data_IF_065169689279
#
_entry.id   IF_065169689279
#
_cell.length_a   1.000
_cell.length_b   1.000
_cell.length_c   1.000
_cell.angle_alpha   90.00
_cell.angle_beta   90.00
_cell.angle_gamma   90.00
#
_symmetry.space_group_name_H-M   'P 1'
#
loop_
_entity.id
_entity.type
_entity.pdbx_description
1 polymer ?
#
# COMPACT_ATOMS: atom_id res chain seq x y z
N UNK A 1 -27.63 -24.37 -33.64
CA UNK A 1 -27.04 -24.01 -32.50
C UNK A 1 -25.25 -24.65 -32.11
N UNK A 2 -25.07 -23.97 -33.19
CA UNK A 2 -23.37 -23.78 -33.42
C UNK A 2 -22.65 -22.56 -33.66
N UNK A 3 -23.27 -21.94 -33.35
CA UNK A 3 -22.72 -19.95 -33.43
C UNK A 3 -22.87 -19.33 -31.80
N UNK A 4 -22.96 -19.87 -31.13
CA UNK A 4 -22.75 -19.18 -29.51
C UNK A 4 -21.46 -20.21 -28.89
N UNK A 5 -20.54 -21.02 -29.47
CA UNK A 5 -19.57 -21.32 -28.47
C UNK A 5 -18.07 -20.71 -28.70
N UNK A 6 -18.19 -19.67 -29.59
CA UNK A 6 -16.99 -18.83 -30.37
C UNK A 6 -16.28 -17.70 -29.92
N UNK A 7 -17.04 -17.44 -28.49
CA UNK A 7 -16.98 -15.70 -28.10
C UNK A 7 -16.28 -16.31 -26.33
N UNK A 8 -15.78 -17.18 -26.28
CA UNK A 8 -14.33 -17.11 -25.09
C UNK A 8 -13.45 -17.84 -26.21
N UNK A 9 -12.87 -17.01 -26.43
CA UNK A 9 -11.12 -16.76 -26.49
C UNK A 9 -10.82 -16.38 -25.50
N UNK A 10 -10.05 -17.49 -24.85
CA UNK A 10 -9.20 -16.97 -23.44
C UNK A 10 -8.46 -15.83 -23.58
N UNK A 11 -8.95 -14.86 -23.56
CA UNK A 11 -8.33 -13.67 -23.44
C UNK A 11 -6.69 -13.74 -22.79
N UNK A 12 -5.87 -13.78 -22.98
CA UNK A 12 -4.50 -14.18 -22.34
C UNK A 12 -4.36 -12.98 -21.51
N UNK A 13 -3.78 -12.95 -20.17
CA UNK A 13 -4.05 -11.90 -19.55
C UNK A 13 -2.69 -10.58 -20.20
N UNK A 14 -3.25 -9.23 -20.32
CA UNK A 14 -2.11 -8.30 -21.16
C UNK A 14 -2.31 -7.13 -20.02
N UNK A 15 -1.20 -6.57 -19.84
CA UNK A 15 -1.29 -5.35 -19.63
C UNK A 15 -2.47 -4.56 -20.36
N UNK A 16 -3.05 -3.38 -19.32
CA UNK A 16 -4.17 -2.69 -19.48
C UNK A 16 -3.27 -0.82 -19.47
N UNK A 17 -3.74 -0.08 -20.13
CA UNK A 17 -2.66 0.74 -19.93
C UNK A 17 -3.98 2.44 -20.22
N UNK A 18 -5.02 1.92 -20.84
CA UNK A 18 -6.00 2.71 -21.43
C UNK A 18 -7.39 2.30 -21.15
N UNK A 19 -8.49 3.33 -21.12
CA UNK A 19 -9.93 3.44 -20.86
C UNK A 19 -10.71 2.43 -22.05
N UNK A 20 -9.88 2.42 -22.85
CA UNK A 20 -10.30 1.59 -24.54
C UNK A 20 -9.78 0.31 -24.00
N UNK A 21 -8.74 0.09 -23.73
CA UNK A 21 -8.08 -1.51 -23.85
C UNK A 21 -9.07 -1.96 -22.44
N UNK A 22 -9.43 -1.44 -21.33
CA UNK A 22 -10.76 -1.34 -20.38
C UNK A 22 -11.73 -2.29 -20.94
N UNK A 23 -12.20 -1.33 -22.09
CA UNK A 23 -13.67 -1.43 -22.86
C UNK A 23 -13.48 -3.27 -23.61
N UNK A 24 -12.56 -3.22 -24.42
CA UNK A 24 -12.08 -3.84 -25.08
C UNK A 24 -11.23 -5.28 -24.11
N UNK A 25 -11.46 -5.50 -23.31
CA UNK A 25 -10.96 -6.45 -22.34
C UNK A 25 -12.62 -6.96 -21.46
N UNK A 26 -13.56 -6.18 -21.54
CA UNK A 26 -14.74 -6.57 -20.96
C UNK A 26 -15.10 -5.99 -19.74
N UNK A 27 -13.76 -5.31 -19.25
CA UNK A 27 -13.94 -5.11 -17.62
C UNK A 27 -14.67 -4.07 -17.57
N UNK A 28 -15.03 -2.69 -18.45
CA UNK A 28 -16.45 -2.03 -18.36
C UNK A 28 -17.18 -1.83 -19.35
N UNK A 29 -18.38 -1.32 -19.22
CA UNK A 29 -19.31 -1.20 -20.08
C UNK A 29 -19.84 0.03 -21.41
N UNK A 30 -19.48 -0.48 -22.39
CA UNK A 30 -19.37 1.02 -23.11
C UNK A 30 -19.90 2.21 -22.97
N UNK A 31 -20.97 1.95 -22.18
CA UNK A 31 -21.84 3.62 -21.39
C UNK A 31 -21.16 4.02 -20.36
N UNK A 32 -19.93 3.50 -19.77
CA UNK A 32 -19.19 3.83 -18.54
C UNK A 32 -17.77 4.36 -19.21
N UNK A 33 -17.57 3.93 -20.66
CA UNK A 33 -16.39 4.60 -20.98
C UNK A 33 -15.64 5.94 -21.06
N UNK A 34 -17.10 6.74 -21.26
CA UNK A 34 -16.67 8.57 -21.20
C UNK A 34 -16.24 9.17 -19.76
N UNK A 35 -16.98 8.19 -18.60
CA UNK A 35 -16.40 8.73 -16.96
C UNK A 35 -15.07 8.06 -16.46
N UNK A 36 -15.16 6.85 -17.23
CA UNK A 36 -13.56 6.00 -17.15
C UNK A 36 -12.71 7.27 -17.61
N UNK A 37 -13.02 7.54 -18.92
CA UNK A 37 -11.43 8.46 -19.53
C UNK A 37 -11.60 9.85 -18.73
N UNK A 38 -12.53 10.52 -18.36
CA UNK A 38 -12.67 11.68 -17.46
C UNK A 38 -11.66 11.27 -16.46
N UNK A 39 -12.00 10.27 -15.42
CA UNK A 39 -11.12 9.70 -14.19
C UNK A 39 -10.31 9.60 -14.64
N UNK A 40 -9.75 8.79 -15.87
CA UNK A 40 -7.71 8.48 -15.90
C UNK A 40 -7.32 10.09 -16.09
N UNK A 41 -7.55 10.92 -16.76
CA UNK A 41 -7.51 12.48 -17.10
C UNK A 41 -6.12 13.01 -16.08
N UNK A 42 -6.82 12.51 -13.98
CA UNK A 42 -5.71 12.43 -13.04
C UNK A 42 -5.42 11.70 -12.82
N UNK A 43 -5.64 10.65 -12.78
CA UNK A 43 -4.78 9.17 -12.46
C UNK A 43 -5.15 8.20 -13.45
N UNK A 44 -3.83 7.69 -14.59
CA UNK A 44 -3.78 7.22 -15.50
C UNK A 44 -4.55 5.42 -15.15
N UNK A 45 -4.52 5.18 -16.63
CA UNK A 45 -4.72 3.63 -16.27
C UNK A 45 -3.65 2.67 -16.58
N UNK A 46 -3.28 2.15 -14.99
CA UNK A 46 -2.33 0.93 -15.52
C UNK A 46 -2.54 -0.26 -14.69
N UNK A 47 -2.67 -1.27 -15.65
CA UNK A 47 -3.08 -2.64 -14.87
C UNK A 47 -2.10 -3.61 -15.42
N UNK A 48 -1.10 -4.66 -14.62
CA UNK A 48 -0.25 -5.80 -14.91
C UNK A 48 -1.43 -6.44 -15.64
N UNK A 49 -0.62 -7.45 -16.60
CA UNK A 49 -1.12 -8.83 -17.07
C UNK A 49 -1.49 -9.97 -15.55
N UNK A 50 -0.71 -9.53 -14.89
CA UNK A 50 -0.74 -10.64 -14.08
C UNK A 50 -2.35 -10.19 -13.00
N UNK A 51 -2.39 -9.07 -12.58
CA UNK A 51 -3.30 -8.30 -11.72
C UNK A 51 -5.16 -8.56 -12.54
N UNK A 52 -4.93 -8.24 -14.07
CA UNK A 52 -5.79 -8.75 -15.34
C UNK A 52 -6.05 -9.74 -15.22
N UNK A 53 -5.54 -10.89 -15.14
CA UNK A 53 -5.74 -12.32 -14.69
C UNK A 53 -5.78 -12.96 -13.46
N UNK A 54 -6.34 -11.87 -12.43
CA UNK A 54 -7.33 -11.93 -11.09
C UNK A 54 -8.54 -11.39 -11.40
N UNK A 55 -8.71 -10.83 -12.19
CA UNK A 55 -10.38 -9.77 -12.41
C UNK A 55 -11.04 -10.90 -13.10
N UNK A 56 -12.16 -11.68 -12.37
CA UNK A 56 -13.10 -11.96 -13.20
C UNK A 56 -14.22 -11.22 -13.95
N UNK A 57 -14.14 -11.33 -15.45
CA UNK A 57 -14.88 -9.74 -16.30
C UNK A 57 -16.32 -10.47 -16.01
N UNK A 58 -16.75 -11.48 -15.48
CA UNK A 58 -18.28 -11.87 -15.44
C UNK A 58 -18.56 -10.84 -13.89
N UNK A 59 -17.71 -10.60 -13.24
CA UNK A 59 -17.62 -10.04 -11.50
C UNK A 59 -16.68 -8.63 -11.71
N UNK A 60 -17.09 -8.02 -12.14
CA UNK A 60 -16.30 -6.51 -12.62
C UNK A 60 -16.30 -5.92 -11.05
N UNK A 61 -16.83 -6.11 -10.41
CA UNK A 61 -17.25 -5.29 -9.17
C UNK A 61 -16.41 -6.03 -8.00
N UNK A 62 -15.46 -7.02 -7.81
CA UNK A 62 -14.53 -7.71 -7.04
C UNK A 62 -13.74 -7.00 -6.53
N UNK A 63 -13.34 -7.24 -5.76
CA UNK A 63 -12.32 -6.60 -4.35
C UNK A 63 -10.90 -6.44 -5.20
N UNK A 64 -10.22 -6.91 -6.07
CA UNK A 64 -9.30 -6.96 -6.64
C UNK A 64 -9.93 -5.77 -7.88
N UNK A 65 -10.82 -6.23 -9.10
CA UNK A 65 -11.04 -4.95 -9.73
C UNK A 65 -11.33 -4.11 -9.20
N UNK A 66 -12.07 -3.36 -7.79
CA UNK A 66 -11.92 -2.36 -7.56
C UNK A 66 -11.16 -1.64 -7.18
N UNK A 67 -10.04 -2.32 -7.02
CA UNK A 67 -8.84 -1.62 -6.78
C UNK A 67 -8.05 -0.95 -7.80
N UNK A 68 -8.32 -1.20 -8.83
CA UNK A 68 -7.10 -1.04 -10.50
C UNK A 68 -7.83 -0.33 -11.55
N UNK A 69 -9.59 -0.95 -11.56
CA UNK A 69 -10.41 -0.43 -12.43
C UNK A 69 -11.08 1.31 -12.00
N UNK A 70 -10.75 2.30 -12.90
CA UNK A 70 -10.90 3.34 -12.59
C UNK A 70 -12.93 3.32 -12.58
N UNK A 71 -13.36 4.60 -12.22
CA UNK A 71 -15.03 4.48 -12.16
C UNK A 71 -15.21 5.92 -12.18
N UNK A 72 -16.83 6.71 -12.44
CA UNK A 72 -17.14 7.78 -12.41
C UNK A 72 -17.31 8.63 -11.15
N UNK A 73 -16.95 7.24 -9.97
CA UNK A 73 -17.19 7.82 -9.10
C UNK A 73 -16.16 9.16 -8.28
N UNK A 74 -14.68 8.56 -9.23
CA UNK A 74 -13.44 9.24 -8.97
C UNK A 74 -13.47 10.81 -9.22
N UNK A 75 -14.86 11.03 -10.17
CA UNK A 75 -14.95 12.40 -11.23
C UNK A 75 -15.79 13.22 -9.95
N UNK A 76 -16.45 12.97 -8.65
CA UNK A 76 -16.94 13.65 -7.52
C UNK A 76 -15.87 13.78 -6.37
N UNK A 77 -15.66 15.33 -6.34
CA UNK A 77 -14.68 15.74 -5.42
C UNK A 77 -15.56 16.16 -4.30
N UNK A 78 -15.21 16.05 -2.74
CA UNK A 78 -15.98 16.12 -1.91
C UNK A 78 -14.86 17.19 -1.25
N UNK A 79 -15.40 18.51 -0.61
CA UNK A 79 -15.12 19.72 0.25
C UNK A 79 -13.54 19.49 0.98
N UNK A 80 -14.08 18.11 2.19
CA UNK A 80 -12.98 17.97 2.65
C UNK A 80 -11.44 17.14 1.98
N UNK A 81 -11.43 16.66 0.90
CA UNK A 81 -10.50 16.31 0.16
C UNK A 81 -9.40 17.09 -0.25
N UNK A 82 -7.93 16.64 -0.47
CA UNK A 82 -7.03 17.42 -0.16
C UNK A 82 -5.74 17.05 -1.19
N UNK A 83 -5.40 17.46 -2.51
CA UNK A 83 -4.45 16.96 -3.26
C UNK A 83 -3.05 16.75 -2.62
N UNK A 84 -3.07 17.03 -1.29
CA UNK A 84 -1.57 16.67 -0.30
C UNK A 84 -2.35 16.01 1.05
N UNK A 85 -3.09 15.25 1.19
CA UNK A 85 -3.89 14.93 2.09
C UNK A 85 -3.25 14.41 3.82
N UNK A 86 -1.80 13.82 3.40
CA UNK A 86 -1.21 13.64 4.30
C UNK A 86 0.10 14.75 4.50
N UNK A 87 0.16 15.64 3.79
CA UNK A 87 0.67 16.87 4.67
C UNK A 87 2.20 16.47 3.78
N UNK A 88 3.16 15.88 2.93
CA UNK A 88 4.23 15.64 2.33
C UNK A 88 4.73 16.78 1.58
N UNK A 89 4.04 17.95 1.04
CA UNK A 89 4.93 18.70 0.49
C UNK A 89 5.09 19.97 1.48
N UNK A 90 4.66 20.50 2.67
CA UNK A 90 5.18 20.73 3.90
C UNK A 90 6.61 20.25 4.91
N UNK A 91 6.79 19.05 4.38
CA UNK A 91 7.94 18.38 4.96
C UNK A 91 8.46 17.88 3.74
N UNK A 92 9.10 18.54 2.80
CA UNK A 92 9.86 18.03 1.43
C UNK A 92 10.81 19.10 1.31
N UNK A 93 12.17 19.12 1.88
CA UNK A 93 12.79 20.12 1.65
C UNK A 93 13.69 20.24 0.53
N UNK A 94 13.76 19.17 -0.35
CA UNK A 94 14.25 19.04 -1.18
C UNK A 94 13.43 17.76 -2.37
N UNK A 95 13.64 17.67 -3.66
CA UNK A 95 13.46 17.03 -4.42
C UNK A 95 13.61 15.63 -4.01
N UNK A 96 12.77 14.22 -3.65
CA UNK A 96 13.23 13.15 -3.56
C UNK A 96 12.96 12.79 -2.07
N UNK A 97 12.96 13.96 -1.52
CA UNK A 97 12.89 13.73 0.25
C UNK A 97 11.65 14.28 0.90
N UNK A 98 10.98 13.81 2.06
CA UNK A 98 10.30 14.12 2.50
C UNK A 98 10.57 13.51 4.12
N UNK A 99 10.65 14.88 4.99
CA UNK A 99 11.08 14.79 5.87
C UNK A 99 10.25 14.91 7.04
N UNK A 100 9.44 13.80 7.58
CA UNK A 100 8.39 14.79 8.77
C UNK A 100 8.80 14.15 10.19
N UNK A 101 9.80 13.23 10.61
CA UNK A 101 9.89 12.41 11.48
C UNK A 101 11.33 12.97 11.96
N UNK A 102 12.31 12.97 12.89
CA UNK A 102 12.95 13.28 13.24
C UNK A 102 14.20 12.33 13.37
N UNK A 103 13.43 10.53 13.16
CA UNK A 103 14.61 9.94 12.96
C UNK A 103 14.71 8.89 11.80
N UNK A 104 13.55 9.79 10.85
CA UNK A 104 13.37 8.65 9.42
C UNK A 104 12.85 9.81 8.65
N UNK A 105 13.43 9.16 7.24
CA UNK A 105 12.88 10.22 6.35
C UNK A 105 12.34 9.06 5.06
N UNK A 106 11.97 9.63 4.09
CA UNK A 106 11.05 9.07 3.10
C UNK A 106 12.16 9.36 1.84
N UNK A 107 12.71 8.54 1.18
CA UNK A 107 13.63 8.94 -0.15
C UNK A 107 12.21 8.62 -1.11
N UNK A 108 12.16 8.81 -2.19
CA UNK A 108 11.33 8.93 -3.56
C UNK A 108 11.64 9.16 -4.93
N UNK A 109 12.63 7.69 -5.23
CA UNK A 109 13.57 7.63 -6.22
C UNK A 109 12.90 8.10 -7.26
N UNK A 110 11.49 7.27 -7.29
CA UNK A 110 10.79 6.97 -8.47
C UNK A 110 9.47 7.40 -8.26
N UNK A 111 8.43 8.38 -8.76
CA UNK A 111 7.36 8.28 -8.98
C UNK A 111 5.98 7.31 -9.63
N UNK A 112 6.49 6.87 -10.32
CA UNK A 112 5.62 5.23 -11.23
C UNK A 112 5.60 4.47 -10.44
N UNK A 113 4.37 3.45 -10.75
CA UNK A 113 4.13 2.28 -10.23
C UNK A 113 3.90 1.31 -11.09
N UNK A 114 4.02 -0.03 -11.18
CA UNK A 114 3.65 -1.12 -12.18
C UNK A 114 1.87 -1.18 -12.62
N UNK A 115 1.58 -0.27 -11.44
CA UNK A 115 -0.09 -0.52 -11.24
C UNK A 115 -0.80 0.48 -10.81
N UNK A 116 -1.64 1.16 -10.79
CA UNK A 116 -2.07 2.81 -10.15
C UNK A 116 -3.25 2.54 -9.65
N UNK A 117 -3.17 2.36 -8.45
CA UNK A 117 -4.27 2.00 -7.05
C UNK A 117 -5.19 3.02 -6.98
N UNK A 118 -6.63 3.16 -7.29
CA UNK A 118 -7.58 3.85 -7.32
C UNK A 118 -7.91 4.89 -6.04
N UNK A 119 -7.33 4.43 -5.17
CA UNK A 119 -7.16 4.71 -3.90
C UNK A 119 -6.20 5.59 -3.62
N UNK A 120 -5.17 5.79 -4.37
CA UNK A 120 -3.67 6.42 -4.19
C UNK A 120 -3.88 7.62 -3.80
N UNK A 121 -3.30 8.11 -2.52
CA UNK A 121 -3.70 9.15 -1.74
C UNK A 121 -2.09 9.81 -2.56
N UNK A 122 -1.20 9.80 -3.16
CA UNK A 122 -0.62 10.57 -3.88
C UNK A 122 -0.72 10.99 -5.77
N UNK A 123 -2.19 10.55 -5.60
CA UNK A 123 -2.75 10.43 -7.29
C UNK A 123 -2.00 11.54 -7.97
N UNK A 124 -2.07 12.67 -7.37
CA UNK A 124 -1.33 13.85 -8.11
C UNK A 124 0.00 13.90 -8.31
N UNK A 125 1.28 13.17 -7.97
CA UNK A 125 2.46 13.39 -8.00
C UNK A 125 2.94 11.87 -8.48
N UNK A 126 1.49 11.18 -9.04
CA UNK A 126 2.15 9.13 -9.52
C UNK A 126 2.27 9.59 -10.81
N UNK A 127 3.53 9.07 -11.37
CA UNK A 127 3.19 9.40 -12.88
C UNK A 127 4.88 9.74 -13.48
N UNK A 128 5.53 10.75 -12.74
CA UNK A 128 6.23 11.87 -13.11
C UNK A 128 7.63 11.30 -13.08
N UNK A 129 7.82 9.60 -13.32
CA UNK A 129 8.84 8.75 -13.78
C UNK A 129 10.20 8.89 -12.73
N UNK A 130 11.59 8.95 -13.01
CA UNK A 130 12.64 8.61 -12.04
C UNK A 130 12.60 10.38 -11.56
N UNK A 131 13.48 10.11 -9.93
CA UNK A 131 14.07 11.24 -9.67
C UNK A 131 15.83 11.76 -10.68
N UNK A 132 15.88 12.59 -10.90
CA UNK A 132 17.04 13.32 -11.59
C UNK A 132 18.31 12.46 -11.20
N UNK A 133 19.25 12.02 -11.69
CA UNK A 133 20.41 11.71 -10.97
C UNK A 133 21.11 12.81 -10.02
N UNK A 134 21.37 14.47 -10.48
CA UNK A 134 21.32 15.11 -9.66
C UNK A 134 20.56 15.48 -8.46
N UNK A 135 19.52 15.29 -8.70
CA UNK A 135 18.43 15.58 -7.55
C UNK A 135 18.84 14.17 -6.71
N UNK A 136 18.97 12.89 -6.81
CA UNK A 136 19.18 12.26 -6.57
C UNK A 136 20.74 12.15 -5.57
N UNK A 137 21.49 12.58 -5.84
CA UNK A 137 22.97 12.71 -5.45
C UNK A 137 22.14 13.84 -4.19
N UNK A 138 22.02 14.86 -4.53
CA UNK A 138 21.58 16.05 -3.59
C UNK A 138 20.69 15.47 -2.48
N UNK A 139 19.64 14.60 -2.48
CA UNK A 139 18.88 13.64 -1.62
C UNK A 139 19.75 13.12 -0.85
N UNK A 140 20.84 11.78 -1.27
CA UNK A 140 21.81 11.16 -0.51
C UNK A 140 22.77 12.11 0.45
N UNK A 141 23.07 13.17 -0.65
CA UNK A 141 23.64 13.72 0.70
C UNK A 141 22.91 14.89 1.61
N UNK A 142 21.89 14.88 1.39
CA UNK A 142 20.89 15.26 2.15
C UNK A 142 20.83 14.05 3.39
N UNK A 143 20.59 13.30 3.02
CA UNK A 143 20.63 11.98 4.19
C UNK A 143 21.79 12.23 4.67
N UNK A 144 23.09 12.10 3.94
CA UNK A 144 24.46 12.53 5.10
C UNK A 144 24.69 12.96 5.91
N UNK A 145 24.25 14.18 5.42
CA UNK A 145 24.49 15.31 6.49
C UNK A 145 23.52 15.51 7.47
N UNK A 146 22.29 14.54 7.61
CA UNK A 146 21.44 14.53 8.95
C UNK A 146 21.83 13.22 9.39
N UNK A 147 22.38 13.78 10.58
CA UNK A 147 22.99 11.91 11.31
C UNK A 147 21.79 11.72 12.52
N UNK A 148 20.78 12.36 12.60
CA UNK A 148 19.36 11.81 12.82
C UNK A 148 19.14 10.70 12.67
N UNK A 149 19.11 10.76 10.90
CA UNK A 149 18.23 9.79 10.25
C UNK A 149 18.39 8.19 10.08
N UNK A 150 17.77 7.52 11.50
CA UNK A 150 18.29 6.49 11.49
C UNK A 150 17.70 5.34 10.24
N UNK A 151 16.66 5.46 9.67
CA UNK A 151 15.96 4.60 8.96
C UNK A 151 15.66 5.63 7.45
N UNK A 152 16.13 5.08 6.45
CA UNK A 152 15.64 5.77 5.29
C UNK A 152 14.52 4.73 4.66
N UNK A 153 13.05 5.09 4.04
CA UNK A 153 12.11 4.90 3.46
C UNK A 153 12.14 4.76 1.87
N UNK A 154 12.48 3.68 1.22
CA UNK A 154 12.01 4.00 -0.14
C UNK A 154 10.48 3.79 -0.93
N UNK A 155 9.94 5.04 -1.14
CA UNK A 155 8.54 4.84 -1.77
C UNK A 155 8.29 5.87 -2.64
N UNK A 156 7.50 6.82 -2.59
CA UNK A 156 6.84 7.64 -3.76
C UNK A 156 5.96 6.56 -4.75
N UNK A 157 6.73 6.45 -5.90
CA UNK A 157 5.47 5.13 -6.55
C UNK A 157 6.36 3.83 -6.19
N UNK A 158 6.56 3.14 -6.66
CA UNK A 158 6.97 1.40 -6.50
C UNK A 158 8.66 1.61 -6.59
N UNK A 159 9.10 1.22 -5.51
CA UNK A 159 10.90 1.26 -5.74
C UNK A 159 11.32 -0.28 -6.47
N UNK A 160 10.44 -0.93 -6.40
CA UNK A 160 10.70 -1.97 -7.26
C UNK A 160 10.95 -2.63 -8.22
N UNK A 161 9.94 -1.54 -8.86
CA UNK A 161 10.26 -1.60 -10.40
C UNK A 161 11.39 -0.86 -11.16
N UNK A 162 12.47 -0.04 -10.50
CA UNK A 162 13.82 0.07 -10.54
C UNK A 162 14.59 -0.74 -11.59
N UNK A 163 15.44 -0.91 -12.13
CA UNK A 163 15.72 -1.88 -12.39
C UNK A 163 17.32 -2.20 -11.48
N UNK A 164 17.85 -3.14 -11.02
CA UNK A 164 18.56 -3.46 -10.05
C UNK A 164 19.78 -2.62 -10.21
N UNK A 165 20.40 -2.44 -11.27
CA UNK A 165 21.67 -1.46 -11.08
C UNK A 165 21.05 -0.28 -10.76
N UNK A 166 20.14 0.38 -10.52
CA UNK A 166 19.71 1.46 -9.95
C UNK A 166 19.40 1.05 -8.59
N UNK A 167 18.56 0.58 -8.11
CA UNK A 167 18.64 0.02 -7.10
C UNK A 167 20.00 -0.57 -6.60
N UNK A 168 20.79 -0.88 -6.90
CA UNK A 168 22.01 -1.24 -6.23
C UNK A 168 22.89 0.05 -6.08
N UNK A 169 22.72 1.02 -7.03
CA UNK A 169 23.29 2.20 -7.00
C UNK A 169 22.80 3.00 -5.47
N UNK A 170 21.55 3.04 -5.74
CA UNK A 170 20.98 3.75 -3.98
C UNK A 170 21.22 2.74 -2.68
N UNK A 171 20.88 1.18 -2.86
CA UNK A 171 21.33 0.74 -1.36
C UNK A 171 22.93 1.13 -1.03
N UNK A 172 23.60 0.60 -2.02
CA UNK A 172 25.32 0.87 -1.69
C UNK A 172 25.28 2.47 -0.94
N UNK A 173 24.80 3.57 -2.12
CA UNK A 173 25.16 4.71 -1.25
C UNK A 173 24.35 5.07 0.30
N UNK A 174 23.44 3.83 0.52
CA UNK A 174 22.64 4.57 1.65
C UNK A 174 23.69 3.65 2.56
N UNK A 175 24.02 2.46 2.35
CA UNK A 175 24.67 1.68 3.15
C UNK A 175 26.38 1.64 3.42
N UNK A 176 26.22 3.26 3.17
CA UNK A 176 27.83 3.93 2.78
C UNK A 176 27.88 4.73 4.31
N UNK A 177 26.09 5.30 4.81
CA UNK A 177 26.18 6.05 5.66
C UNK A 177 25.93 5.46 7.02
N UNK A 178 27.09 5.68 7.30
CA UNK A 178 27.07 4.82 9.02
C UNK A 178 26.22 5.29 9.83
N UNK A 179 25.48 6.38 10.22
CA UNK A 179 24.19 6.55 11.15
C UNK A 179 22.64 5.78 10.43
N UNK A 180 22.72 5.64 8.85
CA UNK A 180 21.24 4.73 8.59
C UNK A 180 21.75 3.14 8.74
N UNK A 181 21.21 2.87 9.84
CA UNK A 181 20.65 1.60 10.77
C UNK A 181 19.78 0.92 9.90
N UNK A 182 18.76 1.28 9.16
CA UNK A 182 17.94 0.28 8.46
C UNK A 182 17.50 1.08 7.04
N UNK A 183 17.07 0.13 6.60
CA UNK A 183 16.67 0.68 5.06
C UNK A 183 14.97 -0.13 4.92
N UNK A 184 14.01 0.68 4.49
CA UNK A 184 12.59 0.17 4.34
C UNK A 184 12.34 0.22 2.97
N UNK A 185 11.65 -0.81 2.62
CA UNK A 185 10.95 -0.41 1.06
C UNK A 185 9.05 -0.70 1.25
N UNK A 186 8.75 0.40 0.76
CA UNK A 186 7.38 0.26 0.47
C UNK A 186 7.26 -0.38 -0.88
N UNK A 187 6.67 -1.41 -1.08
CA UNK A 187 5.84 -2.03 -2.38
C UNK A 187 4.70 -2.84 -2.41
N UNK A 188 4.27 -2.75 -3.67
CA UNK A 188 3.41 -3.73 -4.44
C UNK A 188 3.80 -4.65 -5.19
N UNK A 189 4.80 -4.51 -5.55
CA UNK A 189 5.45 -5.35 -6.59
C UNK A 189 5.02 -7.04 -6.73
N UNK A 190 5.43 -7.17 -5.03
CA UNK A 190 5.08 -8.80 -5.08
C UNK A 190 4.18 -9.29 -5.78
N UNK A 191 2.87 -8.59 -5.05
CA UNK A 191 1.53 -9.36 -5.48
C UNK A 191 0.87 -8.44 -7.20
N UNK A 192 1.06 -7.37 -7.49
CA UNK A 192 1.03 -6.76 -8.92
C UNK A 192 1.42 -7.18 -10.04
N UNK A 193 2.95 -7.80 -9.21
CA UNK A 193 3.82 -8.27 -10.77
C UNK A 193 4.87 -9.23 -9.91
N UNK A 194 4.48 -10.76 -9.91
CA UNK A 194 5.65 -11.01 -8.86
C UNK A 194 6.89 -11.44 -9.75
N UNK A 195 6.87 -11.91 -10.85
CA UNK A 195 7.80 -12.17 -12.57
C UNK A 195 9.05 -10.75 -11.68
N UNK A 196 8.99 -9.70 -11.19
CA UNK A 196 9.75 -8.49 -10.98
C UNK A 196 10.70 -9.23 -10.21
N UNK A 197 10.42 -10.06 -8.73
CA UNK A 197 11.19 -10.44 -7.82
C UNK A 197 12.07 -11.74 -8.13
N UNK A 198 13.56 -10.92 -9.00
CA UNK A 198 14.28 -12.41 -9.54
C UNK A 198 15.67 -12.03 -8.59
N UNK A 199 16.59 -12.99 -9.14
CA UNK A 199 17.27 -12.98 -8.66
C UNK A 199 18.41 -12.15 -8.46
N UNK A 200 18.14 -11.38 -9.35
CA UNK A 200 18.80 -9.86 -9.72
C UNK A 200 18.40 -8.79 -8.71
N UNK A 201 17.16 -8.85 -8.28
CA UNK A 201 16.52 -7.78 -7.73
C UNK A 201 17.23 -8.12 -6.19
N UNK A 202 17.02 -9.34 -5.91
CA UNK A 202 17.44 -9.88 -4.64
C UNK A 202 19.05 -9.86 -4.27
N UNK A 203 18.93 -9.72 -5.13
CA UNK A 203 21.06 -9.97 -4.93
C UNK A 203 21.48 -7.84 -4.57
N UNK A 204 20.27 -7.38 -5.60
CA UNK A 204 20.49 -5.56 -5.87
C UNK A 204 20.15 -4.96 -4.15
N UNK A 205 19.36 -5.36 -3.60
CA UNK A 205 18.72 -5.47 -2.20
C UNK A 205 19.74 -5.68 -0.99
N UNK A 206 20.27 -6.91 -0.91
CA UNK A 206 21.32 -7.95 -0.18
C UNK A 206 22.75 -6.33 0.29
N UNK A 207 22.56 -6.08 1.78
CA UNK A 207 23.85 -5.25 2.22
C UNK A 207 24.12 -5.30 3.57
N UNK A 208 24.83 -4.98 4.16
CA UNK A 208 25.46 -4.67 5.35
C UNK A 208 24.18 -4.18 6.38
N UNK A 209 23.62 -3.26 6.34
CA UNK A 209 22.39 -2.63 6.59
C UNK A 209 21.19 -3.38 6.15
N UNK A 210 20.67 -3.56 6.97
CA UNK A 210 19.34 -4.80 6.94
C UNK A 210 18.25 -3.78 6.21
N UNK A 211 17.76 -4.52 5.70
CA UNK A 211 16.32 -4.12 4.21
C UNK A 211 15.14 -4.62 4.86
N UNK A 212 14.44 -3.68 5.18
CA UNK A 212 12.94 -4.55 5.67
C UNK A 212 12.05 -4.25 4.28
N UNK A 213 11.17 -4.99 3.93
CA UNK A 213 10.27 -5.22 2.72
C UNK A 213 9.05 -4.94 3.38
N UNK A 214 8.27 -3.96 3.30
CA UNK A 214 6.70 -3.71 3.67
C UNK A 214 5.47 -3.62 2.71
N UNK A 215 5.00 -4.65 2.69
CA UNK A 215 4.20 -5.12 1.41
C UNK A 215 2.78 -4.28 1.36
N UNK A 216 2.65 -4.14 0.73
CA UNK A 216 1.27 -3.44 0.29
C UNK A 216 0.30 -4.83 -0.36
N UNK A 217 -0.90 -4.80 -0.01
CA UNK A 217 -1.85 -5.58 -0.03
C UNK A 217 -3.40 -5.23 1.02
N UNK A 218 -4.04 -5.19 -0.24
CA UNK A 218 -5.63 -5.24 0.83
C UNK A 218 -6.36 -6.50 0.65
N UNK A 219 -6.36 -7.51 -0.04
CA UNK A 219 -7.35 -8.34 -0.21
C UNK A 219 -6.33 -9.73 -0.01
N UNK A 220 -6.62 -10.65 0.02
CA UNK A 220 -6.35 -12.40 0.76
C UNK A 220 -6.06 -12.44 -0.97
N UNK A 221 -7.39 -12.05 -1.94
CA UNK A 221 -7.10 -12.71 -3.19
C UNK A 221 -5.64 -12.07 -4.48
N UNK A 222 -5.31 -11.08 -3.96
CA UNK A 222 -4.36 -10.53 -4.52
C UNK A 222 -2.69 -11.59 -4.29
N UNK A 223 -3.15 -12.90 -2.96
CA UNK A 223 -2.01 -13.06 -3.00
C UNK A 223 -2.58 -14.97 -3.32
N UNK A 224 -2.20 -14.95 -4.91
CA UNK A 224 -2.05 -16.34 -5.51
C UNK A 224 -0.87 -16.43 -5.21
N UNK A 225 -0.50 -17.96 -5.97
CA UNK A 225 0.68 -18.67 -5.72
C UNK A 225 2.21 -18.24 -6.09
N UNK A 226 1.83 -17.23 -7.27
CA UNK A 226 3.16 -16.47 -7.73
C UNK A 226 3.16 -15.46 -6.95
N UNK A 227 2.28 -14.94 -6.10
CA UNK A 227 3.16 -13.56 -5.01
C UNK A 227 3.15 -14.62 -3.81
N UNK A 228 2.76 -15.39 -3.75
CA UNK A 228 3.09 -16.39 -2.23
C UNK A 228 4.70 -16.64 -2.66
N UNK A 229 4.95 -17.08 -4.07
CA UNK A 229 6.39 -17.69 -4.57
C UNK A 229 7.14 -16.25 -4.49
N UNK A 230 6.86 -15.11 -4.88
CA UNK A 230 7.95 -14.15 -4.85
C UNK A 230 8.20 -13.60 -3.78
N UNK A 231 7.00 -13.33 -2.31
CA UNK A 231 6.91 -13.25 -1.15
C UNK A 231 8.12 -14.19 -0.66
N UNK A 232 8.21 -15.72 -0.65
CA UNK A 232 9.01 -16.88 -0.11
C UNK A 232 10.28 -16.44 -0.93
N UNK A 233 10.59 -16.49 -1.77
CA UNK A 233 11.76 -15.62 -2.96
C UNK A 233 12.59 -14.68 -1.60
N UNK A 234 11.93 -13.02 -1.36
CA UNK A 234 11.83 -12.99 -0.50
C UNK A 234 12.54 -12.81 0.98
N UNK A 235 11.67 -13.52 1.92
CA UNK A 235 11.77 -13.91 2.97
C UNK A 235 12.95 -15.09 3.19
N UNK A 236 13.20 -15.95 2.38
CA UNK A 236 13.97 -17.26 2.14
C UNK A 236 15.69 -16.34 1.95
N UNK A 237 15.37 -15.38 1.34
CA UNK A 237 16.83 -14.75 0.96
C UNK A 237 17.27 -13.58 2.27
N UNK A 238 16.38 -13.61 3.29
CA UNK A 238 16.78 -13.37 5.17
C UNK A 238 15.69 -11.81 4.71
N UNK A 239 15.36 -11.14 3.87
CA UNK A 239 14.59 -9.60 4.17
C UNK A 239 13.28 -9.79 4.84
N UNK A 240 13.48 -9.18 6.14
CA UNK A 240 12.15 -9.09 7.10
C UNK A 240 10.79 -9.09 6.25
N UNK A 241 9.82 -9.27 6.28
CA UNK A 241 8.86 -8.87 5.87
C UNK A 241 7.45 -8.04 6.90
N UNK A 242 7.02 -7.25 6.77
CA UNK A 242 5.69 -6.68 6.99
C UNK A 242 5.24 -6.27 6.11
N UNK A 243 3.55 -5.81 6.43
CA UNK A 243 2.74 -5.44 5.49
C UNK A 243 2.05 -4.30 6.18
N UNK A 244 1.51 -3.58 5.05
CA UNK A 244 0.57 -2.76 5.76
C UNK A 244 -0.76 -2.56 4.33
N UNK A 245 -1.97 -2.02 4.97
CA UNK A 245 -3.16 -2.13 3.89
C UNK A 245 -3.74 -0.87 4.45
N UNK A 246 -4.52 -0.29 3.56
CA UNK A 246 -5.67 0.66 3.85
C UNK A 246 -6.76 -0.21 3.73
N UNK A 247 -7.53 0.52 4.71
CA UNK A 247 -9.16 0.08 4.89
C UNK A 247 -9.99 0.60 4.05
N UNK A 248 -10.87 0.16 3.16
CA UNK A 248 -11.29 0.24 1.76
C UNK A 248 -12.78 -0.53 1.92
N UNK A 249 -13.57 0.52 1.82
CA UNK A 249 -14.98 -0.08 1.75
C UNK A 249 -15.26 -0.14 0.41
N UNK A 250 -16.13 -1.76 0.36
CA UNK A 250 -16.56 -2.65 -0.37
C UNK A 250 -15.44 -3.34 -1.00
N UNK A 251 -14.27 -3.18 -0.33
CA UNK A 251 -13.61 -4.44 -0.68
C UNK A 251 -12.71 -5.26 0.62
N UNK A 252 -12.56 -4.15 1.73
CA UNK A 252 -11.74 -5.26 2.89
C UNK A 252 -12.58 -4.72 4.36
N UNK A 253 -13.46 -3.97 4.00
CA UNK A 253 -14.26 -3.25 5.26
C UNK A 253 -15.32 -4.18 6.33
N UNK A 254 -15.31 -5.59 5.60
CA UNK A 254 -15.86 -6.68 6.54
C UNK A 254 -14.89 -7.59 7.52
N UNK A 255 -15.00 -8.07 8.54
CA UNK A 255 -14.27 -8.05 9.70
C UNK A 255 -13.43 -9.73 9.68
N UNK A 256 -14.51 -10.40 8.27
CA UNK A 256 -14.11 -12.04 8.07
C UNK A 256 -13.37 -11.98 6.67
N UNK A 257 -13.54 -10.72 5.79
CA UNK A 257 -12.39 -10.73 4.89
C UNK A 257 -10.90 -10.25 5.48
N UNK A 258 -11.09 -9.28 6.57
CA UNK A 258 -10.05 -8.99 7.17
C UNK A 258 -9.18 -9.76 7.66
N UNK A 259 -9.51 -10.45 8.28
CA UNK A 259 -9.57 -11.71 8.91
C UNK A 259 -8.54 -12.77 7.93
N UNK A 260 -9.10 -13.07 6.61
CA UNK A 260 -8.61 -13.67 6.17
C UNK A 260 -7.59 -13.01 5.27
N UNK A 261 -7.61 -11.82 5.41
CA UNK A 261 -6.21 -11.07 4.77
C UNK A 261 -5.07 -11.34 5.73
N UNK A 262 -5.33 -10.81 6.69
CA UNK A 262 -4.09 -11.69 8.02
C UNK A 262 -3.57 -12.74 8.48
N UNK A 263 -4.65 -13.44 8.20
CA UNK A 263 -4.22 -15.13 8.15
C UNK A 263 -3.62 -15.50 7.01
N UNK A 264 -3.71 -14.86 5.37
CA UNK A 264 -3.16 -15.32 4.41
C UNK A 264 -1.51 -14.37 4.81
N UNK A 265 -1.55 -13.24 5.07
CA UNK A 265 -0.55 -12.62 5.41
C UNK A 265 1.05 -13.53 6.44
N UNK A 266 -0.08 -13.94 7.43
CA UNK A 266 1.12 -14.63 8.36
C UNK A 266 1.56 -16.03 8.17
N UNK A 267 0.57 -16.37 7.26
CA UNK A 267 1.05 -17.85 6.25
C UNK A 267 2.10 -18.08 5.62
N UNK A 268 2.14 -16.94 5.00
CA UNK A 268 3.46 -16.59 3.81
C UNK A 268 4.73 -15.54 4.99
N UNK A 269 4.69 -15.96 5.94
CA UNK A 269 5.54 -14.96 6.91
C UNK A 269 5.32 -13.60 6.19
N UNK A 270 4.56 -12.59 6.36
CA UNK A 270 4.98 -11.77 6.49
C UNK A 270 4.02 -11.18 7.97
N UNK A 271 4.15 -9.84 8.75
CA UNK A 271 3.75 -9.68 9.97
C UNK A 271 2.99 -8.83 9.48
N UNK A 272 1.79 -8.46 9.92
CA UNK A 272 0.72 -7.54 9.53
C UNK A 272 1.02 -6.17 10.87
N UNK A 273 1.82 -5.15 10.06
CA UNK A 273 2.12 -3.96 10.46
C UNK A 273 1.48 -2.83 10.83
N UNK A 274 0.52 -2.06 9.68
CA UNK A 274 -0.51 -1.24 9.51
C UNK A 274 -1.57 -1.69 9.05
N UNK A 275 -2.43 -1.08 9.24
CA UNK A 275 -4.09 -1.15 8.53
C UNK A 275 -4.43 0.60 8.70
N UNK A 276 -4.15 0.95 7.64
CA UNK A 276 -4.18 2.60 7.08
C UNK A 276 -5.83 2.91 7.64
N UNK A 277 -6.24 4.22 7.79
CA UNK A 277 -7.47 4.30 7.43
C UNK A 277 -7.61 5.04 6.45
N UNK A 278 -8.54 5.37 5.28
CA UNK A 278 -8.21 5.55 4.17
C UNK A 278 -7.96 7.30 4.38
N UNK A 279 -6.98 8.19 3.73
CA UNK A 279 -6.46 9.38 3.12
C UNK A 279 -7.80 10.09 2.58
N UNK A 280 -7.82 11.25 2.85
CA UNK A 280 -8.69 12.49 2.53
C UNK A 280 -8.17 13.13 0.83
N UNK A 281 -7.90 11.78 0.11
CA UNK A 281 -7.50 12.13 -1.12
C UNK A 281 -8.03 12.71 -2.24
N UNK A 282 -8.69 13.43 -3.26
CA UNK A 282 -9.20 14.02 -4.14
C UNK A 282 -9.85 12.32 -5.00
N UNK A 283 -10.76 12.59 -4.88
CA UNK A 283 -11.85 11.36 -6.08
C UNK A 283 -11.49 9.89 -5.18
N UNK A 284 -11.21 9.69 -4.00
CA UNK A 284 -11.17 8.37 -3.24
C UNK A 284 -12.25 8.44 -2.57
N UNK A 285 -13.51 9.36 -2.20
CA UNK A 285 -14.65 8.88 -1.16
C UNK A 285 -15.42 8.36 -1.28
N UNK A 286 -15.60 7.48 -2.29
CA UNK A 286 -16.54 6.18 -2.55
C UNK A 286 -15.87 5.29 -1.91
N UNK A 287 -14.16 5.15 -1.89
CA UNK A 287 -13.53 4.04 -1.31
C UNK A 287 -13.53 4.36 0.39
N UNK A 288 -14.03 5.14 1.26
CA UNK A 288 -13.27 5.92 2.66
C UNK A 288 -14.61 5.00 3.47
N UNK A 289 -14.35 5.10 4.56
CA UNK A 289 -15.01 3.83 5.70
C UNK A 289 -15.34 5.46 7.06
N UNK A 290 -15.83 4.72 8.37
CA UNK A 290 -15.42 5.40 9.30
C UNK A 290 -14.63 4.77 9.80
N UNK A 291 -13.97 6.06 11.24
CA UNK A 291 -13.60 5.41 11.97
C UNK A 291 -14.21 4.28 13.16
N UNK A 292 -15.21 4.62 13.10
CA UNK A 292 -16.04 3.62 13.69
C UNK A 292 -15.97 2.30 12.96
N UNK A 293 -15.99 1.75 12.09
CA UNK A 293 -16.03 0.78 11.22
C UNK A 293 -14.91 0.43 11.64
N UNK A 294 -13.49 0.56 11.25
CA UNK A 294 -12.08 0.31 11.48
C UNK A 294 -11.84 -0.03 13.08
N UNK A 295 -12.17 0.63 13.81
CA UNK A 295 -12.32 -0.48 15.60
C UNK A 295 -13.56 -1.16 15.24
N UNK A 296 -14.37 -1.61 15.11
CA UNK A 296 -15.37 -2.37 14.96
C UNK A 296 -14.06 -3.79 14.14
N UNK A 297 -13.73 -3.82 13.30
CA UNK A 297 -12.51 -4.49 12.55
C UNK A 297 -11.52 -5.36 13.73
N UNK A 298 -10.87 -4.13 13.77
CA UNK A 298 -9.95 -4.51 14.87
C UNK A 298 -10.37 -5.12 16.18
N UNK A 299 -11.61 -4.80 17.31
CA UNK A 299 -11.88 -5.43 17.86
C UNK A 299 -12.27 -6.55 17.76
N UNK A 300 -13.06 -7.01 16.49
CA UNK A 300 -13.35 -8.28 16.27
C UNK A 300 -12.20 -9.32 15.69
N UNK A 301 -11.24 -8.29 15.20
CA UNK A 301 -9.90 -9.42 15.28
C UNK A 301 -9.35 -9.31 16.31
N UNK A 302 -9.20 -8.55 17.52
CA UNK A 302 -8.68 -9.03 18.77
C UNK A 302 -9.15 -10.07 19.50
N UNK A 303 -8.04 -11.40 20.61
CA UNK A 303 -9.16 -12.08 21.27
C UNK A 303 -9.16 -13.12 20.33
N UNK A 304 -9.41 -12.70 19.06
CA UNK A 304 -9.80 -14.17 17.91
C UNK A 304 -8.89 -14.99 17.13
N UNK A 305 -8.32 -13.87 16.67
CA UNK A 305 -6.72 -14.69 16.02
C UNK A 305 -5.81 -14.23 17.06
N UNK A 306 -4.50 -15.14 16.38
CA UNK A 306 -3.23 -14.92 16.61
C UNK A 306 -2.91 -13.38 16.93
N UNK A 307 -2.03 -13.06 17.96
CA UNK A 307 -1.03 -12.10 18.21
C UNK A 307 -0.35 -11.35 17.08
N UNK A 308 -0.20 -12.33 16.19
CA UNK A 308 0.76 -12.36 14.86
C UNK A 308 -0.15 -12.06 13.65
N UNK A 309 -1.62 -11.55 13.60
CA UNK A 309 -2.72 -10.91 13.13
C UNK A 309 -3.14 -10.01 12.93
N UNK A 310 -2.62 -9.42 13.97
CA UNK A 310 -2.82 -7.48 14.86
C UNK A 310 -2.35 -6.83 14.15
N UNK A 311 -2.66 -6.02 13.47
CA UNK A 311 -2.13 -5.05 12.58
C UNK A 311 -2.31 -3.84 13.68
N UNK A 312 -1.61 -3.03 13.42
CA UNK A 312 -1.96 -1.26 14.15
C UNK A 312 -2.89 -0.40 13.30
N UNK A 313 -4.02 -0.34 13.79
CA UNK A 313 -5.01 0.72 12.79
C UNK A 313 -4.38 1.86 12.81
N UNK A 314 -4.13 2.63 11.94
CA UNK A 314 -3.46 4.15 11.89
C UNK A 314 -4.28 4.83 11.18
N UNK A 315 -4.39 6.35 11.76
CA UNK A 315 -5.02 7.48 11.12
C UNK A 315 -3.43 8.32 10.89
N UNK A 316 -3.76 8.76 9.75
CA UNK A 316 -2.82 9.98 9.23
C UNK A 316 -3.81 10.98 9.34
N UNK A 317 -2.99 12.20 10.26
CA UNK A 317 -3.70 13.15 10.73
C UNK A 317 -3.42 14.22 9.41
N UNK A 318 -4.96 15.01 8.52
CA UNK A 318 -4.37 16.25 7.57
C UNK A 318 -3.59 17.38 8.10
N UNK A 319 -2.64 17.49 7.03
CA UNK A 319 -1.59 18.49 7.11
C UNK A 319 -0.15 18.63 7.79
N UNK A 320 -0.11 17.00 7.68
CA UNK A 320 1.52 16.50 7.95
C UNK A 320 1.73 16.46 9.39
N UNK A 321 0.46 16.24 10.79
CA UNK A 321 0.79 16.36 11.89
C UNK A 321 1.02 15.13 12.41
N UNK A 322 1.38 14.12 11.14
CA UNK A 322 1.48 12.30 11.44
C UNK A 322 0.60 11.41 11.71
N UNK A 323 1.21 10.13 12.09
CA UNK A 323 0.01 9.22 12.31
C UNK A 323 -0.19 8.55 13.76
N UNK A 324 -1.49 8.61 14.29
CA UNK A 324 -1.67 8.06 15.50
C UNK A 324 -2.27 6.73 15.91
N UNK A 325 -2.15 6.16 16.36
CA UNK A 325 -2.94 4.53 16.60
C UNK A 325 -4.56 4.84 17.33
N UNK A 326 -5.31 4.85 15.89
CA UNK A 326 -6.71 5.12 15.78
C UNK A 326 -7.87 3.81 16.29
N UNK A 327 -7.05 2.78 17.33
CA UNK A 327 -8.06 1.86 17.98
C UNK A 327 -8.92 2.78 19.08
N UNK A 328 -9.55 1.30 19.68
CA UNK A 328 -10.41 1.70 20.70
C UNK A 328 -9.63 1.70 22.15
N UNK A 329 -9.32 2.49 23.04
CA UNK A 329 -9.02 2.62 24.26
C UNK A 329 -9.55 0.95 25.17
N UNK A 330 -8.76 0.02 25.46
CA UNK A 330 -9.36 -1.34 26.26
C UNK A 330 -8.92 -0.97 27.97
N UNK A 331 -8.00 0.54 28.21
CA UNK A 331 -7.96 0.91 29.61
C UNK A 331 -8.65 1.78 29.63
N UNK A 332 -9.47 2.00 30.86
CA UNK A 332 -9.79 3.78 31.34
C UNK A 332 -9.08 4.22 33.23
N UNK A 333 -8.57 5.23 33.20
CA UNK A 333 -8.34 5.11 34.38
C UNK A 333 -9.65 5.42 35.09
N UNK A 334 -9.72 5.47 36.30
CA UNK A 334 -11.15 5.90 37.06
C UNK A 334 -10.94 6.48 37.88
N UNK A 335 -9.66 6.23 39.16
CA UNK A 335 -9.22 6.89 39.97
C UNK A 335 -7.51 6.83 40.11
N UNK A 336 -6.89 7.19 41.17
CA UNK A 336 -5.17 7.41 41.42
C UNK A 336 -4.61 5.73 41.20
N UNK A 337 -5.72 4.43 41.50
CA UNK A 337 -4.82 3.64 41.54
C UNK A 337 -6.09 2.77 40.88
N UNK A 338 -6.73 2.72 40.02
CA UNK A 338 -7.52 1.84 39.58
C UNK A 338 -8.04 1.84 38.16
N UNK A 339 -8.42 0.67 37.49
CA UNK A 339 -8.03 0.77 35.75
C UNK A 339 -9.67 0.09 35.42
N UNK A 340 -10.21 1.05 34.84
CA UNK A 340 -11.58 -0.32 33.88
C UNK A 340 -10.81 -0.67 32.71
N UNK A 341 -11.00 -1.71 32.59
CA UNK A 341 -10.36 -2.71 31.83
C UNK A 341 -11.34 -3.35 30.97
N UNK A 342 -11.76 -2.98 29.70
CA UNK A 342 -12.44 -3.98 29.24
C UNK A 342 -11.67 -5.31 28.13
N UNK A 343 -12.16 -6.57 27.98
CA UNK A 343 -11.82 -7.66 27.69
C UNK A 343 -12.05 -7.63 25.91
N UNK A 344 -11.63 -9.09 25.32
CA UNK A 344 -11.95 -8.75 23.99
C UNK A 344 -13.48 -9.18 23.79
N UNK A 345 -13.86 -9.75 24.93
CA UNK A 345 -15.79 -10.37 24.84
C UNK A 345 -16.96 -8.77 25.23
N UNK A 346 -16.27 -8.06 25.66
CA UNK A 346 -16.18 -6.69 26.09
C UNK A 346 -16.98 -6.42 27.60
N UNK A 347 -16.27 -7.17 28.09
CA UNK A 347 -16.67 -7.55 29.61
C UNK A 347 -15.51 -6.43 30.43
N UNK A 348 -16.24 -5.98 31.47
CA UNK A 348 -15.54 -4.64 31.61
C UNK A 348 -14.93 -5.91 33.56
N UNK A 349 -13.42 -5.26 33.56
CA UNK A 349 -13.02 -5.43 34.86
C UNK A 349 -12.26 -4.38 35.44
N UNK A 350 -11.98 -5.07 36.66
CA UNK A 350 -11.46 -3.78 37.55
C UNK A 350 -10.02 -4.17 37.59
N UNK A 351 -8.84 -3.55 37.27
CA UNK A 351 -7.28 -3.77 37.74
C UNK A 351 -6.76 -2.40 38.61
N UNK A 352 -5.85 -2.75 39.39
CA UNK A 352 -5.36 -2.13 40.54
C UNK A 352 -3.81 -1.77 40.27
N UNK A 353 -3.22 -1.16 40.15
CA UNK A 353 -1.23 -0.70 40.07
C UNK A 353 -1.25 -1.09 41.34
#
# INVERSE_FOLDING_TARGET
>A
MKAARNLVQSLQPQTITSPEDLLTAGFIPPDHLAAVTEASATLPVSITSHITGLIDPASPDGPVAKQFIPTGLENTKQDEELADPIGDIPHSPIAGIVHRYPDRVLLTPVLTCPVYCRFCFRREAVGDGLLALVELDAALDYIRNHSEIWEVILSGGDPLIMSPRRLTQIINALDEIDHVAVIRIHTRVPVVDPKRITDSLVTALKRKTPVFIVLHCNHADEMVVEAEQAIATLVDNGFPMLSQSVLLKGINDDPDVMAALMKKLVSCRVKPYYLHHGDKAQGTSHFRTTIATGRAIIARLRGRLSGLCQPSYMLDIPGGHGKVPAAEAYLQVTDDSRWVVKDWQGNTHIYHD
#
